data_IF_850295028911
#
_entry.id   IF_850295028911
#
_cell.length_a   1.000
_cell.length_b   1.000
_cell.length_c   1.000
_cell.angle_alpha   90.00
_cell.angle_beta   90.00
_cell.angle_gamma   90.00
#
_symmetry.space_group_name_H-M   'P 1'
#
loop_
_entity.id
_entity.type
_entity.pdbx_description
1 polymer ?
#
# COMPACT_ATOMS: atom_id res chain seq x y z
N UNK A 1 -3.93 -10.21 -10.91
CA UNK A 1 -4.97 -11.04 -9.39
C UNK A 1 -5.56 -11.75 -9.83
N UNK A 2 -6.21 -12.82 -9.17
CA UNK A 2 -7.76 -12.98 -8.80
C UNK A 2 -8.65 -12.39 -8.48
N UNK A 3 -9.58 -12.43 -9.08
CA UNK A 3 -10.75 -11.41 -8.34
C UNK A 3 -10.61 -11.12 -7.10
N UNK A 4 -11.09 -12.54 -6.52
CA UNK A 4 -11.48 -12.23 -4.72
C UNK A 4 -9.88 -11.44 -4.29
N UNK A 5 -8.86 -11.90 -4.56
CA UNK A 5 -7.75 -11.24 -4.31
C UNK A 5 -7.78 -9.85 -4.03
N UNK A 6 -7.92 -9.20 -5.28
CA UNK A 6 -8.66 -8.06 -4.94
C UNK A 6 -9.47 -7.11 -4.60
N UNK A 7 -10.95 -7.65 -4.29
CA UNK A 7 -11.65 -7.32 -3.32
C UNK A 7 -11.35 -7.47 -1.70
N UNK A 8 -10.52 -8.70 -1.49
CA UNK A 8 -9.93 -9.02 -0.02
C UNK A 8 -8.87 -7.67 0.22
N UNK A 9 -7.97 -6.97 -0.92
CA UNK A 9 -6.96 -6.20 -0.77
C UNK A 9 -7.66 -5.14 -0.30
N UNK A 10 -9.21 -4.49 -1.02
CA UNK A 10 -9.88 -2.95 -1.14
C UNK A 10 -10.18 -3.01 0.24
N UNK A 11 -10.92 -4.37 1.02
CA UNK A 11 -11.23 -4.55 1.78
C UNK A 11 -10.41 -3.98 2.88
N UNK A 12 -9.23 -4.47 2.84
CA UNK A 12 -8.43 -4.27 4.17
C UNK A 12 -7.87 -2.86 3.99
N UNK A 13 -7.90 -2.38 2.97
CA UNK A 13 -7.10 -0.77 2.77
C UNK A 13 -8.53 -0.01 3.64
N UNK A 14 -9.68 -0.51 3.64
CA UNK A 14 -10.96 0.36 3.72
C UNK A 14 -10.57 0.69 5.38
N UNK A 15 -10.35 -0.79 6.13
CA UNK A 15 -10.03 -1.31 7.58
C UNK A 15 -8.95 -0.30 7.69
N UNK A 16 -8.02 -0.32 6.76
CA UNK A 16 -6.36 0.31 7.91
C UNK A 16 -6.90 1.59 7.89
N UNK A 17 -7.44 2.31 6.56
CA UNK A 17 -8.17 3.54 6.77
C UNK A 17 -8.95 4.32 7.70
N UNK A 18 -9.98 3.10 7.91
CA UNK A 18 -11.02 3.46 9.32
C UNK A 18 -10.36 3.86 10.39
N UNK A 19 -8.93 2.57 10.25
CA UNK A 19 -8.72 2.97 12.20
C UNK A 19 -7.48 4.06 11.99
N UNK A 20 -7.27 4.66 11.33
CA UNK A 20 -6.50 5.88 11.43
C UNK A 20 -7.38 7.06 11.91
N UNK A 21 -8.70 7.09 11.37
CA UNK A 21 -9.60 7.95 11.46
C UNK A 21 -9.66 8.76 12.76
N UNK A 22 -9.64 7.86 14.02
CA UNK A 22 -9.60 8.46 15.54
C UNK A 22 -8.73 9.55 15.38
N UNK A 23 -6.95 9.11 14.93
CA UNK A 23 -6.16 10.19 15.38
C UNK A 23 -5.62 10.83 14.59
N UNK A 24 -6.89 11.40 13.90
CA UNK A 24 -6.38 12.46 11.96
C UNK A 24 -6.12 13.75 13.29
N UNK A 25 -6.68 14.25 14.32
CA UNK A 25 -6.40 15.43 14.65
C UNK A 25 -5.07 15.78 15.62
N UNK A 26 -4.83 14.44 15.86
CA UNK A 26 -3.15 14.60 16.45
C UNK A 26 -2.03 14.36 15.74
N UNK A 27 -2.33 13.82 14.11
CA UNK A 27 -1.55 13.00 13.10
C UNK A 27 -0.98 11.60 13.59
N UNK A 28 -0.99 10.54 12.83
CA UNK A 28 -1.00 8.72 12.94
C UNK A 28 0.21 8.36 11.64
N UNK A 29 0.57 7.43 11.84
CA UNK A 29 1.64 6.98 11.19
C UNK A 29 1.32 5.59 10.78
N UNK A 30 0.96 5.02 9.69
CA UNK A 30 0.26 3.86 8.94
C UNK A 30 1.72 2.86 8.31
N UNK A 31 2.59 1.87 9.12
CA UNK A 31 3.27 1.19 8.15
C UNK A 31 2.89 -0.33 7.56
N UNK A 32 2.89 -0.02 6.37
CA UNK A 32 1.92 -1.43 5.62
C UNK A 32 3.13 -1.43 4.97
N UNK A 33 2.97 -2.63 3.63
CA UNK A 33 3.17 -3.14 2.33
C UNK A 33 3.41 -1.82 1.36
N UNK A 34 4.06 -1.59 -0.17
CA UNK A 34 4.12 -0.37 -0.49
C UNK A 34 2.71 -0.44 -0.91
N UNK A 35 2.10 -1.90 -1.67
CA UNK A 35 0.73 -1.89 -2.24
C UNK A 35 -0.24 -1.06 -1.85
N UNK A 36 -0.28 -0.87 -0.50
CA UNK A 36 -1.86 -0.37 0.82
C UNK A 36 -1.22 1.25 1.00
N UNK A 37 0.10 1.91 0.59
CA UNK A 37 0.03 3.25 0.85
C UNK A 37 0.42 4.12 -0.38
N UNK A 38 -0.01 3.05 -1.85
CA UNK A 38 0.14 3.48 -2.87
C UNK A 38 -0.75 4.77 -2.96
N UNK A 39 -0.72 5.70 -3.52
CA UNK A 39 -1.69 6.93 -3.68
C UNK A 39 -3.08 6.51 -4.41
N UNK A 40 -2.76 5.73 -5.70
CA UNK A 40 -3.67 5.29 -6.79
C UNK A 40 -4.45 3.67 -6.55
N UNK A 41 -3.92 2.96 -5.42
CA UNK A 41 -4.69 2.04 -5.25
C UNK A 41 -5.11 1.67 -3.81
N UNK A 42 -4.34 1.97 -2.78
CA UNK A 42 -3.94 1.88 -1.38
C UNK A 42 -5.19 2.72 -0.13
N UNK A 43 -4.45 2.67 0.84
CA UNK A 43 -5.16 3.51 1.79
C UNK A 43 -5.33 5.10 1.40
N UNK A 44 -4.71 5.37 1.18
CA UNK A 44 -4.80 6.89 0.43
C UNK A 44 -6.08 7.17 0.07
N UNK A 45 -6.83 6.61 -0.88
CA UNK A 45 -7.84 6.75 -1.15
C UNK A 45 -9.05 6.75 -0.88
N UNK A 46 -9.09 5.71 0.60
CA UNK A 46 -10.21 5.89 1.57
C UNK A 46 -9.83 7.31 2.36
N UNK A 47 -9.29 7.86 1.97
CA UNK A 47 -8.88 8.95 2.86
C UNK A 47 -9.32 10.26 2.26
N UNK A 48 -9.96 10.46 1.12
CA UNK A 48 -10.40 11.73 0.25
C UNK A 48 -10.58 12.76 1.06
N UNK A 49 -11.47 12.37 2.27
CA UNK A 49 -11.71 13.63 3.14
C UNK A 49 -10.84 14.42 3.97
N UNK A 50 -9.74 13.80 3.97
CA UNK A 50 -7.90 14.32 4.64
C UNK A 50 -7.24 14.73 3.43
N UNK A 51 -7.98 15.37 2.09
CA UNK A 51 -7.27 15.25 0.89
C UNK A 51 -6.10 16.18 1.12
N UNK A 52 -5.30 16.39 0.95
CA UNK A 52 -3.66 17.34 1.23
C UNK A 52 -3.11 17.24 2.55
N UNK A 53 -3.72 16.33 3.27
CA UNK A 53 -3.30 16.27 5.18
C UNK A 53 -2.61 14.59 4.76
N UNK A 54 -2.39 13.50 3.86
CA UNK A 54 -2.04 12.60 3.83
C UNK A 54 -0.44 12.18 2.78
N UNK A 55 0.44 12.17 3.83
CA UNK A 55 1.66 11.77 3.06
C UNK A 55 1.85 10.31 2.89
N UNK A 56 1.83 9.77 1.30
CA UNK A 56 2.64 8.55 1.24
C UNK A 56 3.99 8.34 0.80
N UNK A 57 4.72 7.54 1.75
CA UNK A 57 6.09 7.70 1.46
C UNK A 57 6.31 5.78 1.07
N UNK A 58 6.68 5.71 -0.10
CA UNK A 58 7.32 4.59 -0.46
C UNK A 58 8.62 3.88 -0.47
N UNK A 59 8.86 2.79 0.30
CA UNK A 59 10.09 2.23 0.37
C UNK A 59 10.58 1.46 -0.90
N UNK A 60 11.35 1.77 -1.70
CA UNK A 60 10.83 0.59 -2.73
C UNK A 60 12.37 0.28 -3.64
N UNK A 61 12.72 -0.94 -4.14
CA UNK A 61 14.01 -1.66 -4.79
C UNK A 61 13.89 -0.91 -5.88
N UNK A 62 13.11 0.29 -6.71
CA UNK A 62 13.22 0.41 -8.22
C UNK A 62 12.35 1.85 -8.15
N UNK A 63 12.86 3.01 -8.86
CA UNK A 63 12.14 4.15 -8.92
C UNK A 63 10.56 3.50 -9.56
N UNK A 64 9.56 4.38 -8.62
CA UNK A 64 8.52 3.72 -8.95
C UNK A 64 7.89 4.63 -9.92
N UNK A 65 6.48 4.33 -10.45
CA UNK A 65 5.43 4.96 -11.80
C UNK A 65 5.18 6.29 -11.00
N UNK A 66 5.15 7.53 -11.52
CA UNK A 66 4.49 9.13 -11.43
C UNK A 66 3.39 8.63 -10.67
N UNK A 67 2.91 9.36 -9.61
CA UNK A 67 1.58 9.52 -8.83
C UNK A 67 1.43 8.39 -7.99
N UNK A 68 2.56 6.90 -7.86
CA UNK A 68 2.52 5.77 -7.43
C UNK A 68 2.44 6.50 -5.35
N UNK A 69 3.43 7.67 -5.17
CA UNK A 69 3.78 7.80 -4.19
C UNK A 69 3.62 9.36 -4.17
N UNK A 70 3.73 10.39 -2.70
CA UNK A 70 4.41 11.39 -2.75
C UNK A 70 5.78 11.74 -2.57
N UNK A 71 6.55 10.40 -2.00
CA UNK A 71 7.64 10.36 -1.98
C UNK A 71 8.63 8.78 -1.95
N UNK A 72 9.48 9.05 -2.72
CA UNK A 72 10.02 7.22 -2.36
C UNK A 72 11.37 7.34 -2.25
N UNK A 73 11.90 6.39 -0.89
CA UNK A 73 13.17 6.10 -1.02
C UNK A 73 13.30 5.04 -1.78
N UNK A 74 14.44 4.73 -2.71
CA UNK A 74 14.86 3.45 -3.43
C UNK A 74 15.73 2.80 -2.23
N UNK A 75 16.01 2.05 -2.06
CA UNK A 75 17.06 0.74 -0.97
C UNK A 75 17.49 0.29 -2.11
N UNK A 76 18.72 -0.66 -1.98
CA UNK A 76 18.68 -1.85 -2.71
C UNK A 76 18.20 -3.30 -2.59
N UNK A 77 17.99 -3.64 -3.55
CA UNK A 77 17.54 -5.07 -3.85
C UNK A 77 17.97 -5.92 -3.31
N UNK A 78 17.19 -6.92 -2.87
CA UNK A 78 17.07 -8.18 -1.77
C UNK A 78 16.81 -9.21 -2.84
N UNK A 79 17.73 -10.18 -2.74
CA UNK A 79 18.09 -11.36 -3.70
C UNK A 79 16.71 -12.13 -2.97
N UNK A 80 15.63 -12.51 -3.32
CA UNK A 80 14.46 -13.55 -2.91
C UNK A 80 14.48 -15.01 -3.93
N UNK A 81 13.99 -15.77 -3.31
CA UNK A 81 13.61 -17.12 -4.03
C UNK A 81 12.50 -16.71 -4.68
N UNK A 82 12.06 -17.34 -6.00
CA UNK A 82 11.00 -17.31 -6.03
C UNK A 82 9.85 -18.00 -5.49
N UNK A 83 8.67 -17.34 -5.01
CA UNK A 83 7.42 -18.07 -4.37
C UNK A 83 6.89 -18.87 -5.37
N UNK A 84 7.22 -18.66 -6.09
CA UNK A 84 5.83 -19.77 -7.30
C UNK A 84 6.48 -21.19 -7.57
N UNK A 85 7.91 -21.16 -7.69
CA UNK A 85 8.67 -22.45 -7.48
C UNK A 85 7.89 -23.52 -6.31
N UNK A 86 7.34 -22.90 -4.91
CA UNK A 86 6.66 -24.08 -4.32
C UNK A 86 5.04 -23.67 -4.15
N UNK A 87 4.46 -22.75 -5.12
CA UNK A 87 2.88 -23.14 -5.25
C UNK A 87 3.00 -24.12 -5.94
N UNK A 88 2.15 -25.09 -5.53
CA UNK A 88 0.62 -26.02 -6.24
C UNK A 88 0.52 -24.94 -6.92
N UNK A 89 0.13 -25.63 -8.24
CA UNK A 89 -0.89 -25.15 -9.60
C UNK A 89 -2.23 -25.54 -8.90
N UNK A 90 -2.86 -24.27 -9.39
CA UNK A 90 -4.50 -24.59 -8.87
C UNK A 90 -5.20 -25.70 -9.71
N UNK A 91 -5.04 -26.67 -9.35
CA UNK A 91 -6.34 -27.87 -9.95
C UNK A 91 -7.17 -27.52 -10.91
#
# INVERSE_FOLDING_TARGET
MLPGMLAAQAARDAVMAQALRPYAGRGVVLIAGNGHVRRDVGVPRWLADEAGKVLSVGYVESAPSDGEFDMAVVVPAVERKDPCLQARPAG
#
